data_IF_244398417624
#
_entry.id   IF_244398417624
#
_cell.length_a   1.000
_cell.length_b   1.000
_cell.length_c   1.000
_cell.angle_alpha   90.00
_cell.angle_beta   90.00
_cell.angle_gamma   90.00
#
_symmetry.space_group_name_H-M   'P 1'
#
loop_
_entity.id
_entity.type
_entity.pdbx_description
1 polymer ?
#
# COMPACT_ATOMS: atom_id res chain seq x y z
N UNK A 1 -7.92 -50.93 -36.69
CA UNK A 1 -9.23 -50.87 -37.29
C UNK A 1 -10.29 -49.64 -36.92
N UNK A 2 -10.98 -49.32 -37.99
CA UNK A 2 -11.20 -48.03 -38.21
C UNK A 2 -12.54 -47.46 -38.27
N UNK A 3 -13.34 -46.29 -39.00
CA UNK A 3 -13.91 -45.19 -39.43
C UNK A 3 -14.46 -45.12 -39.00
N UNK A 4 -14.39 -43.38 -38.64
CA UNK A 4 -15.08 -42.51 -40.04
C UNK A 4 -16.00 -42.32 -39.69
N UNK A 5 -17.11 -41.32 -39.57
CA UNK A 5 -17.14 -40.13 -40.63
C UNK A 5 -18.19 -39.02 -40.23
N UNK A 6 -17.74 -38.16 -40.66
CA UNK A 6 -18.59 -36.76 -41.48
C UNK A 6 -19.57 -36.30 -40.62
N UNK A 7 -19.10 -34.38 -40.76
CA UNK A 7 -19.83 -33.68 -41.54
C UNK A 7 -21.14 -33.34 -41.23
N UNK A 8 -21.19 -31.95 -40.96
CA UNK A 8 -22.31 -31.07 -41.70
C UNK A 8 -22.32 -29.66 -40.87
N UNK A 9 -21.65 -28.40 -41.83
CA UNK A 9 -22.58 -27.43 -41.22
C UNK A 9 -23.40 -27.03 -42.18
N UNK A 10 -23.82 -26.04 -41.89
CA UNK A 10 -24.48 -25.28 -42.76
C UNK A 10 -24.15 -23.42 -42.51
N UNK A 11 -23.81 -22.79 -43.91
CA UNK A 11 -23.76 -21.32 -43.86
C UNK A 11 -25.37 -21.14 -43.05
N UNK A 12 -25.13 -19.84 -42.64
CA UNK A 12 -25.13 -18.43 -43.10
C UNK A 12 -26.48 -17.56 -43.42
N UNK A 13 -26.65 -16.81 -42.78
CA UNK A 13 -28.12 -15.70 -43.34
C UNK A 13 -27.10 -13.95 -42.28
N UNK A 14 -26.82 -12.99 -43.35
CA UNK A 14 -26.52 -11.94 -42.99
C UNK A 14 -28.51 -11.31 -43.76
N UNK A 15 -28.87 -10.48 -43.07
CA UNK A 15 -28.99 -9.21 -43.95
C UNK A 15 -29.02 -8.00 -42.88
N UNK A 16 -28.95 -6.84 -43.58
CA UNK A 16 -29.34 -5.62 -43.78
C UNK A 16 -29.13 -4.53 -42.92
N UNK A 17 -27.86 -4.05 -43.40
CA UNK A 17 -28.16 -2.50 -43.04
C UNK A 17 -29.33 -1.61 -43.24
N UNK A 18 -30.67 -0.76 -42.70
CA UNK A 18 -30.71 0.32 -43.12
C UNK A 18 -30.83 1.58 -42.06
N UNK A 19 -30.15 2.65 -43.01
CA UNK A 19 -29.72 4.02 -42.56
C UNK A 19 -30.86 4.66 -42.69
N UNK A 20 -31.56 5.43 -41.90
CA UNK A 20 -32.56 6.93 -42.17
C UNK A 20 -31.92 8.02 -41.07
N UNK A 21 -32.08 9.01 -41.66
CA UNK A 21 -31.15 10.67 -42.01
C UNK A 21 -31.13 11.74 -40.81
N UNK A 22 -30.17 12.35 -40.74
CA UNK A 22 -30.10 13.46 -40.07
C UNK A 22 -31.98 13.90 -40.40
N UNK A 23 -32.02 14.97 -39.26
CA UNK A 23 -33.15 16.27 -39.46
C UNK A 23 -32.25 17.36 -38.49
N UNK A 24 -31.60 18.23 -38.90
CA UNK A 24 -30.91 19.19 -37.67
C UNK A 24 -32.65 20.21 -37.83
N UNK A 25 -32.35 20.96 -36.76
CA UNK A 25 -33.56 22.05 -36.24
C UNK A 25 -33.12 22.83 -35.64
N UNK A 26 -32.57 24.38 -35.68
CA UNK A 26 -31.98 25.06 -34.77
C UNK A 26 -32.99 25.91 -34.34
N UNK A 27 -33.37 25.84 -33.49
CA UNK A 27 -34.13 27.52 -32.70
C UNK A 27 -33.08 27.94 -31.55
N UNK A 28 -32.65 29.25 -31.73
CA UNK A 28 -32.37 30.04 -31.00
C UNK A 28 -33.91 30.81 -30.56
N UNK A 29 -33.62 30.97 -28.76
CA UNK A 29 -34.26 32.22 -28.36
C UNK A 29 -33.58 32.36 -26.91
N UNK A 30 -33.04 33.91 -26.93
CA UNK A 30 -32.47 34.89 -26.29
C UNK A 30 -33.75 34.79 -25.73
N UNK A 31 -33.70 35.17 -23.96
CA UNK A 31 -34.45 35.82 -22.74
C UNK A 31 -33.62 36.14 -21.91
N UNK A 32 -33.34 37.82 -21.67
CA UNK A 32 -32.72 38.34 -20.76
C UNK A 32 -34.25 38.11 -19.08
N UNK A 33 -32.47 37.99 -17.68
CA UNK A 33 -32.79 38.72 -16.81
C UNK A 33 -34.30 38.46 -16.11
N UNK A 34 -33.65 38.29 -14.96
CA UNK A 34 -34.29 38.98 -13.38
C UNK A 34 -33.16 37.85 -12.36
N UNK A 35 -32.69 38.36 -11.81
CA UNK A 35 -31.95 37.82 -10.53
C UNK A 35 -32.84 37.90 -9.55
N UNK A 36 -32.46 36.84 -8.67
CA UNK A 36 -32.98 36.79 -7.03
C UNK A 36 -31.56 36.02 -6.51
N UNK A 37 -30.86 36.39 -5.99
CA UNK A 37 -29.88 35.92 -4.84
C UNK A 37 -30.46 35.27 -3.81
N UNK A 38 -30.31 33.81 -3.94
CA UNK A 38 -30.22 32.75 -3.17
C UNK A 38 -29.60 32.19 -2.79
N UNK A 39 -28.83 32.25 -1.55
CA UNK A 39 -27.53 32.05 -0.95
C UNK A 39 -27.16 30.53 -1.65
N UNK A 40 -26.37 30.05 -1.87
CA UNK A 40 -25.15 29.25 -2.23
C UNK A 40 -24.77 28.66 -1.34
N UNK A 41 -25.24 27.15 -0.53
CA UNK A 41 -24.94 26.50 0.97
C UNK A 41 -23.59 25.80 -0.23
N UNK A 42 -22.62 26.51 0.27
CA UNK A 42 -21.45 26.07 0.02
C UNK A 42 -20.83 24.47 0.91
N UNK A 43 -20.81 23.56 0.09
CA UNK A 43 -19.88 22.40 1.00
C UNK A 43 -19.45 22.63 1.73
N UNK A 44 -19.07 22.48 2.75
CA UNK A 44 -18.46 22.68 3.73
C UNK A 44 -17.09 22.22 3.42
N UNK A 45 -16.23 23.46 3.36
CA UNK A 45 -14.61 23.74 2.53
C UNK A 45 -14.50 22.87 3.99
N UNK A 46 -13.32 22.01 3.53
CA UNK A 46 -12.37 20.82 5.22
C UNK A 46 -11.89 21.79 5.48
N UNK A 47 -11.34 22.09 6.67
CA UNK A 47 -10.53 22.97 7.56
C UNK A 47 -9.16 23.13 6.40
N UNK A 48 -9.03 24.32 5.70
CA UNK A 48 -7.27 24.34 5.68
C UNK A 48 -6.34 24.74 7.10
N UNK A 49 -5.57 23.56 6.50
CA UNK A 49 -4.37 23.53 7.87
C UNK A 49 -3.97 24.67 8.00
N UNK A 50 -3.63 24.77 9.16
CA UNK A 50 -2.76 26.17 9.23
C UNK A 50 -1.35 26.32 9.08
N UNK A 51 -0.98 27.76 8.57
CA UNK A 51 0.26 28.30 8.44
C UNK A 51 1.32 27.73 9.39
N UNK A 52 1.82 26.62 8.98
CA UNK A 52 3.48 25.92 9.64
C UNK A 52 3.30 24.24 9.96
N UNK A 53 1.88 23.53 9.44
CA UNK A 53 2.17 22.56 9.21
C UNK A 53 2.89 21.90 8.30
N UNK A 54 3.39 20.55 8.80
CA UNK A 54 4.09 19.74 7.83
C UNK A 54 3.06 19.37 6.36
N UNK A 55 3.72 20.14 5.00
CA UNK A 55 2.78 19.49 4.36
C UNK A 55 2.92 18.00 3.98
N UNK A 56 1.66 17.40 4.54
CA UNK A 56 1.48 16.23 4.45
C UNK A 56 0.18 16.20 3.03
N UNK A 57 0.69 15.70 1.61
CA UNK A 57 -0.10 15.50 0.22
C UNK A 57 -1.14 14.64 0.59
N UNK A 58 -1.97 14.84 -0.28
CA UNK A 58 -3.56 14.23 -0.16
C UNK A 58 -3.03 12.98 -0.96
N UNK A 59 -3.44 11.74 -0.44
CA UNK A 59 -3.11 10.51 -0.71
C UNK A 59 -3.99 10.04 -2.26
N UNK A 60 -5.03 10.80 -2.47
CA UNK A 60 -5.90 10.53 -3.93
C UNK A 60 -5.20 10.74 -5.25
N UNK A 61 -3.93 11.07 -5.10
CA UNK A 61 -3.05 11.01 -6.11
C UNK A 61 -1.84 9.89 -6.49
N UNK A 62 -1.56 9.30 -5.44
CA UNK A 62 -0.97 7.82 -5.43
C UNK A 62 0.57 8.61 -5.69
N UNK A 63 0.80 9.73 -5.73
CA UNK A 63 2.35 10.40 -5.91
C UNK A 63 3.06 10.44 -4.58
N UNK A 64 4.53 10.20 -4.95
CA UNK A 64 5.40 10.54 -3.58
C UNK A 64 5.90 11.90 -3.72
N UNK A 65 6.21 12.34 -2.83
CA UNK A 65 6.85 13.96 -2.47
C UNK A 65 8.87 13.67 -1.86
N UNK A 66 9.25 13.68 -3.62
CA UNK A 66 10.80 14.05 -3.28
C UNK A 66 11.34 14.91 -2.27
N UNK A 67 12.51 14.27 -1.86
CA UNK A 67 13.31 15.38 -1.15
C UNK A 67 14.02 16.17 -1.93
N UNK A 68 13.96 17.65 -2.12
CA UNK A 68 14.33 19.13 -2.53
C UNK A 68 15.98 18.89 -2.27
N UNK A 69 16.87 18.95 -3.12
CA UNK A 69 18.25 19.52 -3.10
C UNK A 69 18.98 18.60 -2.54
N UNK A 70 18.48 17.58 -2.84
CA UNK A 70 19.36 15.49 -2.18
C UNK A 70 20.70 15.92 -2.83
N UNK A 71 21.88 14.94 -2.31
CA UNK A 71 22.95 15.24 -2.41
C UNK A 71 23.29 14.13 -3.60
N UNK A 72 24.25 14.67 -4.43
CA UNK A 72 25.42 13.21 -5.01
C UNK A 72 25.66 11.88 -4.35
N UNK A 73 25.75 10.99 -4.41
CA UNK A 73 25.96 9.64 -3.89
C UNK A 73 27.43 9.76 -4.12
N UNK A 74 27.67 9.40 -2.46
CA UNK A 74 29.09 8.98 -2.22
C UNK A 74 29.50 7.89 -2.15
N UNK A 75 30.69 7.16 -3.19
CA UNK A 75 30.68 5.70 -3.21
C UNK A 75 32.30 6.15 -3.34
N UNK A 76 33.08 4.86 -3.10
CA UNK A 76 32.10 3.04 -3.05
C UNK A 76 31.42 3.90 -1.20
N UNK A 77 30.56 2.68 -0.69
CA UNK A 77 30.32 2.58 0.86
C UNK A 77 30.20 1.14 0.98
N UNK A 78 30.25 0.96 2.34
CA UNK A 78 30.14 -0.20 2.91
C UNK A 78 29.51 -0.22 3.93
N UNK A 79 28.46 -1.40 4.18
CA UNK A 79 27.06 -1.45 4.76
C UNK A 79 27.22 -2.70 5.20
N UNK A 80 25.99 -2.28 6.60
CA UNK A 80 25.44 -3.93 6.95
C UNK A 80 24.17 -4.13 6.47
N UNK A 81 24.28 -5.86 5.82
CA UNK A 81 22.82 -6.45 5.28
C UNK A 81 23.01 -7.47 6.59
N UNK A 82 21.61 -7.53 6.15
CA UNK A 82 21.06 -9.12 6.91
C UNK A 82 21.34 -9.88 6.52
N UNK A 83 21.57 -10.61 6.47
CA UNK A 83 21.89 -12.61 6.37
C UNK A 83 20.57 -12.81 6.38
N UNK A 84 20.08 -13.58 5.38
CA UNK A 84 18.77 -14.39 5.17
C UNK A 84 19.43 -15.89 6.02
N UNK A 85 18.87 -16.43 6.88
CA UNK A 85 19.09 -17.72 7.40
C UNK A 85 17.65 -18.24 7.64
N UNK A 86 17.26 -19.24 6.35
CA UNK A 86 16.07 -19.90 6.48
C UNK A 86 15.59 -21.05 7.87
N UNK A 87 16.68 -20.85 8.34
CA UNK A 87 16.44 -21.95 9.84
C UNK A 87 16.08 -20.72 11.34
N UNK A 88 16.33 -19.31 11.06
CA UNK A 88 15.64 -18.22 11.59
C UNK A 88 14.83 -18.52 12.28
N UNK A 89 14.45 -18.71 13.46
CA UNK A 89 13.17 -18.22 14.43
C UNK A 89 13.41 -16.78 14.77
N UNK A 90 11.64 -16.25 15.11
CA UNK A 90 11.72 -14.76 15.17
C UNK A 90 12.08 -14.60 16.68
N UNK A 91 12.70 -15.25 17.72
CA UNK A 91 13.36 -15.31 18.83
C UNK A 91 14.82 -15.09 18.35
N UNK A 92 15.61 -15.23 17.38
CA UNK A 92 16.94 -15.60 17.46
C UNK A 92 16.94 -14.22 16.97
N UNK A 93 18.54 -13.44 17.15
CA UNK A 93 19.22 -12.24 16.87
C UNK A 93 19.83 -12.52 15.12
N UNK A 94 19.38 -11.24 14.33
CA UNK A 94 19.61 -11.11 13.09
C UNK A 94 21.15 -10.91 12.80
N UNK A 95 21.80 -11.94 11.98
CA UNK A 95 22.82 -11.81 11.56
C UNK A 95 23.36 -10.79 10.54
N UNK A 96 24.35 -10.52 10.86
CA UNK A 96 24.85 -9.29 9.36
C UNK A 96 26.10 -9.43 8.82
N UNK A 97 26.18 -9.08 7.10
CA UNK A 97 27.33 -9.27 6.82
C UNK A 97 27.85 -7.56 6.08
N UNK A 98 29.01 -7.61 5.73
CA UNK A 98 29.29 -6.08 4.88
C UNK A 98 29.04 -6.67 3.72
N UNK A 99 28.23 -5.58 3.20
CA UNK A 99 28.50 -5.63 1.66
C UNK A 99 28.52 -4.14 1.04
N UNK A 100 30.08 -4.37 -0.02
CA UNK A 100 29.98 -2.83 -0.64
C UNK A 100 29.62 -2.88 -2.06
N UNK A 101 29.32 -0.89 -1.67
CA UNK A 101 28.39 -0.94 -3.10
C UNK A 101 28.95 0.22 -3.22
N UNK A 102 29.59 0.31 -5.43
CA UNK A 102 30.50 1.36 -5.75
C UNK A 102 29.84 1.66 -6.76
N UNK A 103 28.41 1.42 -7.00
CA UNK A 103 27.72 1.58 -8.26
C UNK A 103 26.31 1.64 -8.23
N UNK A 104 25.57 3.01 -8.31
CA UNK A 104 24.00 2.81 -8.03
C UNK A 104 23.54 3.98 -9.24
N UNK A 105 23.64 3.06 -10.29
CA UNK A 105 23.80 4.30 -11.36
C UNK A 105 22.76 2.90 -11.94
N UNK A 106 22.44 1.35 -11.77
CA UNK A 106 21.14 0.60 -12.14
C UNK A 106 20.37 -0.08 -10.16
N UNK A 107 19.71 0.80 -9.70
CA UNK A 107 19.62 0.26 -8.68
C UNK A 107 18.34 -0.81 -8.75
N UNK A 108 18.14 -1.58 -8.06
CA UNK A 108 16.71 -2.46 -8.23
C UNK A 108 16.16 -3.07 -7.08
N UNK A 109 15.25 -2.18 -6.30
CA UNK A 109 14.56 -2.47 -5.07
C UNK A 109 13.57 -3.49 -5.67
N UNK A 110 13.54 -4.50 -4.96
CA UNK A 110 12.88 -5.94 -4.68
C UNK A 110 11.24 -5.72 -4.30
N UNK A 111 10.89 -4.72 -3.09
CA UNK A 111 9.94 -4.47 -2.77
C UNK A 111 9.40 -2.87 -3.05
N UNK A 112 7.78 -3.19 -2.69
CA UNK A 112 7.22 -1.47 -3.34
C UNK A 112 7.89 -0.45 -1.80
N UNK A 113 7.75 -0.80 -0.98
CA UNK A 113 8.49 0.11 0.21
C UNK A 113 9.70 0.64 0.33
N UNK A 114 10.76 -0.65 -0.51
CA UNK A 114 11.83 0.44 -0.99
C UNK A 114 11.96 0.98 -2.43
N UNK A 115 11.40 0.89 -3.42
CA UNK A 115 11.11 1.63 -4.53
C UNK A 115 10.62 2.92 -3.69
N UNK A 116 9.71 2.61 -3.11
CA UNK A 116 9.33 4.17 -2.78
C UNK A 116 10.47 5.60 -2.01
N UNK A 117 10.97 4.20 -1.14
CA UNK A 117 12.18 5.20 -0.24
C UNK A 117 13.20 5.99 -1.19
N UNK A 118 13.46 4.79 -2.53
CA UNK A 118 14.91 5.14 -3.44
C UNK A 118 14.04 6.69 -4.53
N UNK A 119 13.15 6.64 -4.96
CA UNK A 119 12.41 7.45 -5.20
C UNK A 119 12.26 8.85 -4.51
N UNK A 120 11.93 8.48 -3.25
CA UNK A 120 11.87 10.00 -2.12
C UNK A 120 13.08 11.03 -2.42
N UNK A 121 14.58 9.46 -2.22
CA UNK A 121 15.51 10.33 -2.30
C UNK A 121 15.83 10.80 -3.28
N UNK A 122 15.01 10.67 -4.35
CA UNK A 122 15.89 11.78 -5.67
C UNK A 122 16.70 10.48 -6.84
N UNK A 123 16.66 9.33 -6.62
CA UNK A 123 17.43 8.45 -7.42
C UNK A 123 16.34 6.96 -8.24
N UNK A 124 15.23 7.98 -8.29
CA UNK A 124 14.28 7.09 -9.37
C UNK A 124 14.19 7.49 -10.09
N UNK A 125 15.26 7.84 -11.06
CA UNK A 125 15.57 7.56 -12.48
C UNK A 125 16.60 6.52 -12.63
N UNK A 126 17.40 6.29 -11.41
CA UNK A 126 18.36 4.94 -11.74
C UNK A 126 17.37 3.93 -11.34
N UNK A 127 16.29 3.66 -11.23
CA UNK A 127 15.62 2.15 -10.78
C UNK A 127 15.56 1.85 -12.30
N UNK A 128 15.87 0.33 -12.57
CA UNK A 128 15.61 -0.16 -13.50
C UNK A 128 14.34 -1.18 -13.49
N UNK A 129 13.70 -1.39 -12.07
CA UNK A 129 12.26 -2.52 -12.34
C UNK A 129 12.01 -2.46 -10.99
N UNK A 130 11.10 -2.67 -10.79
CA UNK A 130 9.78 -2.49 -9.61
C UNK A 130 9.42 -3.70 -9.56
N UNK A 131 8.60 -3.93 -7.48
CA UNK A 131 7.77 -4.97 -7.58
C UNK A 131 6.26 -4.60 -7.77
N UNK A 132 5.14 -5.75 -8.07
CA UNK A 132 4.28 -5.32 -7.80
C UNK A 132 3.54 -4.10 -6.87
N UNK A 133 3.76 -3.98 -5.65
CA UNK A 133 3.54 -2.92 -5.21
C UNK A 133 3.91 -1.71 -4.92
N UNK A 134 5.19 -1.81 -5.82
CA UNK A 134 5.42 -0.37 -6.11
C UNK A 134 4.37 0.52 -7.18
N UNK A 135 3.27 0.64 -6.63
CA UNK A 135 1.90 0.80 -7.48
C UNK A 135 1.84 2.97 -7.49
N UNK A 136 3.17 3.73 -7.38
CA UNK A 136 3.00 4.88 -7.72
C UNK A 136 3.39 5.68 -8.94
N UNK A 137 2.27 6.40 -9.34
CA UNK A 137 2.79 6.97 -10.88
C UNK A 137 3.87 6.94 -11.18
N UNK A 138 5.44 7.53 -10.43
CA UNK A 138 6.42 7.67 -11.02
C UNK A 138 7.35 5.97 -10.73
N UNK A 139 6.73 5.01 -10.39
CA UNK A 139 7.25 3.80 -10.98
C UNK A 139 6.35 3.22 -12.06
N UNK A 140 5.46 3.84 -12.90
CA UNK A 140 4.17 2.98 -13.21
C UNK A 140 5.20 2.28 -14.52
N UNK A 141 5.85 3.41 -15.27
CA UNK A 141 6.43 3.07 -16.59
C UNK A 141 7.71 1.56 -16.48
N UNK A 142 7.64 0.90 -15.32
CA UNK A 142 9.12 0.34 -15.12
C UNK A 142 8.42 -0.93 -15.40
N UNK A 143 9.85 -2.17 -15.68
CA UNK A 143 9.45 -3.26 -15.44
C UNK A 143 9.17 -4.16 -14.28
N UNK A 144 7.76 -4.54 -14.67
CA UNK A 144 7.54 -5.60 -12.74
C UNK A 144 8.51 -6.99 -13.08
N UNK A 145 9.20 -6.99 -11.78
CA UNK A 145 10.07 -8.48 -11.79
C UNK A 145 9.81 -9.34 -10.17
N UNK A 146 9.01 -8.69 -9.39
CA UNK A 146 8.51 -9.90 -8.65
C UNK A 146 6.70 -9.42 -8.73
N UNK A 147 5.93 -10.76 -7.78
CA UNK A 147 4.56 -10.93 -6.99
C UNK A 147 4.40 -10.75 -6.11
N UNK A 148 4.68 -10.12 -5.01
CA UNK A 148 4.73 -9.75 -4.03
C UNK A 148 6.28 -10.03 -2.96
N UNK A 149 5.99 -11.11 -2.74
CA UNK A 149 7.66 -11.01 -2.13
C UNK A 149 8.20 -11.91 -2.89
N UNK A 150 7.91 -12.70 -4.11
CA UNK A 150 8.67 -13.54 -4.82
C UNK A 150 9.25 -12.77 -5.96
N UNK A 151 10.60 -13.02 -6.19
CA UNK A 151 11.46 -12.93 -6.87
C UNK A 151 11.94 -14.39 -7.96
N UNK A 152 12.55 -13.95 -9.03
CA UNK A 152 13.33 -14.66 -9.96
C UNK A 152 14.67 -14.32 -10.18
N UNK A 153 15.77 -15.23 -9.33
CA UNK A 153 16.95 -14.20 -10.05
C UNK A 153 17.41 -13.85 -11.57
N UNK A 154 16.41 -14.84 -12.76
CA UNK A 154 16.57 -14.70 -13.91
C UNK A 154 16.06 -13.21 -14.36
N UNK A 155 14.63 -13.27 -13.99
CA UNK A 155 14.13 -11.92 -14.19
C UNK A 155 15.19 -10.94 -13.18
N UNK A 156 15.63 -10.88 -12.49
CA UNK A 156 16.37 -9.31 -11.49
C UNK A 156 17.42 -9.46 -12.53
N UNK A 157 18.33 -10.32 -12.26
CA UNK A 157 19.71 -10.28 -13.20
C UNK A 157 19.34 -10.34 -14.76
N UNK A 158 18.46 -10.27 -15.54
CA UNK A 158 18.18 -9.61 -16.82
C UNK A 158 18.25 -8.02 -17.02
N UNK A 159 17.93 -7.31 -15.92
CA UNK A 159 18.17 -6.13 -15.26
C UNK A 159 19.39 -5.62 -15.38
N UNK A 160 20.34 -6.19 -15.69
CA UNK A 160 21.63 -6.21 -15.28
C UNK A 160 21.84 -4.68 -14.00
N UNK A 161 21.50 -5.05 -12.78
CA UNK A 161 21.31 -4.44 -11.79
C UNK A 161 22.67 -3.78 -11.54
N UNK A 162 23.64 -2.75 -10.70
CA UNK A 162 24.45 -2.60 -10.42
C UNK A 162 24.46 -2.26 -8.56
N UNK A 163 23.44 -2.33 -8.41
CA UNK A 163 22.56 -2.92 -6.54
C UNK A 163 21.42 -3.35 -6.61
N UNK A 164 21.19 -4.04 -5.52
CA UNK A 164 19.77 -4.75 -5.37
C UNK A 164 19.90 -4.47 -3.79
N UNK A 165 18.42 -3.96 -3.93
CA UNK A 165 18.04 -3.64 -2.38
C UNK A 165 17.13 -4.50 -2.09
N UNK A 166 16.70 -5.60 -1.05
CA UNK A 166 15.93 -6.44 -0.63
C UNK A 166 15.82 -6.08 1.19
N UNK A 167 14.37 -7.02 1.58
CA UNK A 167 14.30 -6.95 3.06
C UNK A 167 14.13 -8.65 3.40
N UNK A 168 14.01 -8.24 4.60
CA UNK A 168 13.99 -9.85 5.13
C UNK A 168 12.86 -10.79 4.17
N UNK A 169 11.78 -10.41 3.90
CA UNK A 169 10.71 -11.34 3.55
C UNK A 169 11.10 -11.61 2.10
N UNK A 170 11.99 -10.94 1.50
CA UNK A 170 11.97 -11.58 0.12
C UNK A 170 12.68 -12.40 -0.12
N UNK A 171 11.70 -13.40 -1.50
CA UNK A 171 11.98 -14.79 -0.90
C UNK A 171 11.66 -15.36 -2.38
N UNK A 172 11.90 -16.51 -3.10
CA UNK A 172 12.29 -17.68 -2.24
C UNK A 172 13.97 -17.50 -1.65
N UNK A 173 14.18 -17.69 -0.37
CA UNK A 173 15.74 -18.01 -0.29
C UNK A 173 16.77 -18.69 -1.36
N UNK A 174 16.44 -19.48 -2.18
CA UNK A 174 17.37 -19.76 -3.15
C UNK A 174 17.43 -19.06 -4.27
N UNK A 175 16.56 -17.59 -5.05
CA UNK A 175 16.59 -17.34 -5.72
C UNK A 175 17.39 -16.20 -4.97
N UNK A 176 17.23 -15.35 -3.82
CA UNK A 176 18.07 -14.08 -3.08
C UNK A 176 19.72 -14.71 -3.10
N UNK A 177 19.85 -16.03 -3.04
CA UNK A 177 21.01 -16.33 -3.21
C UNK A 177 22.22 -16.72 -4.41
N UNK A 178 21.24 -17.04 -5.16
CA UNK A 178 21.34 -17.09 -6.78
C UNK A 178 21.65 -15.61 -7.15
N UNK A 179 20.92 -15.06 -6.79
CA UNK A 179 21.69 -13.47 -7.13
C UNK A 179 22.59 -12.86 -6.38
N UNK A 180 22.74 -12.91 -4.99
CA UNK A 180 23.91 -12.94 -4.46
C UNK A 180 25.33 -13.39 -4.77
N UNK A 181 25.28 -14.69 -5.44
CA UNK A 181 26.44 -15.56 -6.28
C UNK A 181 26.88 -15.04 -7.54
N UNK A 182 25.89 -14.18 -8.23
CA UNK A 182 25.56 -13.68 -9.72
C UNK A 182 27.14 -12.37 -9.50
N UNK A 183 27.41 -12.07 -7.57
CA UNK A 183 28.72 -10.98 -7.52
C UNK A 183 27.95 -9.31 -8.03
N UNK A 184 26.56 -9.08 -7.90
CA UNK A 184 25.66 -8.62 -8.16
C UNK A 184 25.76 -7.70 -6.26
N UNK A 185 26.03 -6.88 -5.80
CA UNK A 185 25.95 -6.07 -4.31
C UNK A 185 24.36 -6.45 -4.10
N UNK A 186 24.10 -7.15 -3.11
CA UNK A 186 22.61 -7.33 -2.38
C UNK A 186 22.28 -7.00 -1.17
N UNK A 187 22.11 -5.51 -0.64
CA UNK A 187 21.80 -5.14 0.40
C UNK A 187 20.46 -5.59 0.62
N UNK A 188 20.45 -6.20 2.36
CA UNK A 188 19.11 -6.70 2.75
C UNK A 188 18.88 -5.91 4.11
N UNK A 189 17.45 -5.11 3.44
CA UNK A 189 17.58 -4.25 4.97
C UNK A 189 16.36 -4.98 5.92
N UNK A 190 16.22 -4.66 6.88
CA UNK A 190 15.01 -5.49 8.19
C UNK A 190 13.45 -4.75 7.67
N UNK A 191 12.94 -5.50 7.33
CA UNK A 191 11.21 -5.15 7.15
C UNK A 191 10.87 -4.10 8.49
N UNK A 192 9.83 -3.22 7.98
CA UNK A 192 9.39 -2.14 8.78
C UNK A 192 7.52 -3.24 9.10
N UNK A 193 7.56 -3.32 10.32
CA UNK A 193 6.04 -3.29 11.10
C UNK A 193 5.29 -2.35 11.91
N UNK A 194 6.42 -1.29 12.09
CA UNK A 194 5.79 -0.09 13.02
C UNK A 194 6.13 1.21 12.55
N UNK A 195 5.74 2.29 13.05
CA UNK A 195 6.02 3.82 12.98
C UNK A 195 7.41 3.75 12.95
N UNK A 196 7.41 3.44 14.18
CA UNK A 196 9.67 3.34 14.74
C UNK A 196 10.39 3.13 13.88
N UNK A 197 10.21 1.80 13.32
CA UNK A 197 10.90 1.02 12.44
C UNK A 197 10.86 1.50 11.13
N UNK A 198 10.10 2.27 10.16
CA UNK A 198 10.41 2.74 9.45
C UNK A 198 11.75 3.85 8.74
N UNK A 199 11.78 4.58 10.30
CA UNK A 199 13.32 5.85 10.22
C UNK A 199 14.62 4.99 10.13
N UNK A 200 14.73 3.99 10.78
CA UNK A 200 16.32 3.08 10.17
C UNK A 200 16.20 2.74 9.23
N UNK A 201 14.85 2.36 9.22
CA UNK A 201 14.75 1.63 7.17
C UNK A 201 15.22 2.90 6.51
N UNK A 202 14.77 3.91 6.53
CA UNK A 202 15.06 5.08 5.50
C UNK A 202 16.41 5.36 6.08
N UNK A 203 17.40 5.58 7.07
CA UNK A 203 18.55 5.75 6.90
C UNK A 203 18.98 4.34 6.53
N UNK A 204 18.59 3.49 6.53
CA UNK A 204 19.56 1.97 6.04
C UNK A 204 19.70 2.04 4.55
N UNK A 205 18.72 2.75 4.15
CA UNK A 205 18.60 2.20 2.36
C UNK A 205 19.39 3.59 1.69
N UNK A 206 19.49 4.89 2.44
CA UNK A 206 20.20 6.06 2.10
C UNK A 206 21.55 5.71 2.45
N UNK A 207 22.22 5.17 3.56
CA UNK A 207 23.58 4.78 3.72
C UNK A 207 23.96 3.77 2.65
N UNK A 208 23.15 2.86 1.94
CA UNK A 208 23.49 1.87 1.07
C UNK A 208 23.54 2.96 0.01
N UNK A 209 22.92 3.87 -0.69
CA UNK A 209 23.01 4.16 -1.81
C UNK A 209 23.75 4.95 -1.86
N UNK A 210 24.91 5.73 -0.97
CA UNK A 210 26.07 6.91 -0.37
C UNK A 210 24.91 8.22 -0.56
N UNK A 211 24.16 8.17 0.25
CA UNK A 211 23.40 9.42 0.37
C UNK A 211 23.01 9.65 2.17
N UNK A 212 23.80 9.28 3.03
CA UNK A 212 23.26 9.23 4.45
C UNK A 212 22.15 10.01 4.98
N UNK A 213 23.08 11.67 4.77
CA UNK A 213 22.35 12.58 5.08
C UNK A 213 20.68 13.33 4.21
N UNK A 214 20.66 12.70 3.23
CA UNK A 214 19.08 12.38 2.87
C UNK A 214 18.12 11.75 3.55
N UNK A 215 18.75 10.27 3.82
CA UNK A 215 18.04 9.45 4.70
C UNK A 215 17.54 9.83 5.68
N UNK A 216 18.92 10.64 6.71
CA UNK A 216 18.65 11.88 7.86
C UNK A 216 17.31 12.73 7.36
N UNK A 217 17.19 13.44 6.79
CA UNK A 217 16.17 14.60 6.37
C UNK A 217 15.26 13.96 5.93
N UNK A 218 15.15 12.66 5.22
CA UNK A 218 13.97 11.86 5.15
C UNK A 218 13.35 11.18 6.45
N UNK A 219 13.83 10.58 7.44
CA UNK A 219 13.62 10.27 8.67
C UNK A 219 13.09 11.74 9.73
N UNK A 220 13.60 12.48 9.15
CA UNK A 220 13.07 14.25 10.04
C UNK A 220 11.79 14.60 9.75
N UNK A 221 11.53 14.80 8.27
CA UNK A 221 10.82 14.99 7.58
C UNK A 221 9.60 14.33 7.88
N UNK A 222 9.52 13.11 8.03
CA UNK A 222 8.54 11.78 8.12
C UNK A 222 8.27 12.00 9.21
N UNK A 223 9.01 11.99 10.35
CA UNK A 223 8.41 11.95 11.72
C UNK A 223 7.62 13.25 11.94
N UNK A 224 8.32 14.72 11.63
CA UNK A 224 7.20 16.19 11.82
C UNK A 224 5.99 15.68 10.86
N UNK A 225 5.90 14.75 9.99
CA UNK A 225 4.44 14.87 9.36
C UNK A 225 3.68 13.62 10.11
N UNK A 226 4.24 12.78 10.54
CA UNK A 226 3.59 11.70 11.31
C UNK A 226 2.96 12.25 12.89
N UNK A 227 4.01 13.63 13.48
CA UNK A 227 3.59 14.41 14.84
C UNK A 227 2.80 15.02 14.70
N UNK A 228 2.24 15.18 13.30
CA UNK A 228 0.79 16.58 12.59
C UNK A 228 -0.07 15.62 12.75
N UNK A 229 0.02 14.65 11.97
CA UNK A 229 -1.34 13.31 12.08
C UNK A 229 -1.82 13.11 13.34
N UNK A 230 -0.96 13.05 14.31
CA UNK A 230 -1.50 12.52 15.85
C UNK A 230 -1.72 13.90 16.29
N UNK A 231 -1.12 15.22 15.98
CA UNK A 231 -2.03 16.25 16.86
C UNK A 231 -3.61 16.58 16.18
N UNK A 232 -3.78 16.45 14.73
CA UNK A 232 -5.17 16.13 14.32
C UNK A 232 -5.87 15.15 14.98
N UNK A 233 -5.03 14.14 14.99
CA UNK A 233 -5.89 12.60 15.11
C UNK A 233 -6.57 13.12 16.62
N UNK A 234 -7.89 13.03 17.35
CA UNK A 234 -8.35 12.72 18.52
C UNK A 234 -8.06 11.30 19.22
N UNK A 235 -6.77 11.75 20.14
CA UNK A 235 -6.03 11.37 20.51
C UNK A 235 -7.03 10.63 22.38
N UNK A 236 -8.34 10.80 22.05
CA UNK A 236 -8.83 10.60 23.32
C UNK A 236 -8.86 8.76 23.35
N UNK A 237 -8.42 7.99 22.32
CA UNK A 237 -9.03 6.36 22.34
C UNK A 237 -10.37 5.93 22.20
N UNK A 238 -10.99 6.78 22.12
CA UNK A 238 -12.67 6.76 22.02
C UNK A 238 -13.33 6.58 20.68
N UNK A 239 -12.00 6.22 19.87
CA UNK A 239 -12.64 6.40 18.30
C UNK A 239 -13.06 4.82 18.18
N UNK A 240 -13.64 4.77 16.41
CA UNK A 240 -13.97 3.34 16.05
C UNK A 240 -13.21 2.61 16.30
N UNK A 241 -14.31 1.20 16.91
CA UNK A 241 -14.05 -0.40 16.92
C UNK A 241 -13.41 -0.84 15.36
N UNK A 242 -12.27 -1.56 15.53
CA UNK A 242 -11.98 -1.25 13.59
C UNK A 242 -11.14 -2.79 13.67
N UNK A 243 -11.72 -3.90 12.68
CA UNK A 243 -11.09 -4.79 12.73
C UNK A 243 -10.37 -4.93 11.12
N UNK A 244 -9.20 -5.22 11.21
CA UNK A 244 -8.62 -5.73 10.08
C UNK A 244 -8.55 -6.53 9.08
N UNK A 245 -8.62 -7.08 8.24
CA UNK A 245 -9.16 -8.33 7.37
C UNK A 245 -8.14 -8.78 6.49
N UNK A 246 -7.27 -9.88 6.87
CA UNK A 246 -6.45 -9.99 5.68
C UNK A 246 -6.79 -10.83 4.50
N UNK A 247 -7.48 -10.54 3.46
CA UNK A 247 -8.24 -11.48 2.90
C UNK A 247 -7.12 -11.81 1.34
N UNK A 248 -7.51 -13.06 0.84
CA UNK A 248 -6.97 -13.72 -0.26
C UNK A 248 -8.51 -14.83 -0.96
N UNK A 249 -9.68 -14.19 -1.28
CA UNK A 249 -10.38 -15.28 -1.39
C UNK A 249 -10.39 -16.42 -2.45
N UNK A 250 -9.18 -16.35 -3.10
CA UNK A 250 -8.69 -16.86 -4.29
C UNK A 250 -8.01 -18.19 -3.55
N UNK A 251 -7.32 -18.10 -2.62
CA UNK A 251 -6.59 -19.09 -2.00
C UNK A 251 -7.28 -19.74 -0.68
N UNK A 252 -8.55 -18.72 -0.59
CA UNK A 252 -9.23 -19.24 0.73
C UNK A 252 -8.23 -18.67 2.59
N UNK A 253 -7.74 -17.69 2.59
CA UNK A 253 -7.19 -17.22 3.59
C UNK A 253 -7.93 -16.16 3.72
N UNK A 254 -8.43 -16.16 5.23
CA UNK A 254 -8.94 -15.31 5.72
C UNK A 254 -8.60 -14.90 7.00
N UNK A 255 -7.87 -13.50 7.31
CA UNK A 255 -7.31 -13.43 8.66
C UNK A 255 -7.52 -12.26 9.38
N UNK A 256 -7.93 -12.39 10.72
CA UNK A 256 -7.68 -11.17 11.57
C UNK A 256 -6.60 -10.60 12.13
N UNK A 257 -6.22 -9.14 11.52
CA UNK A 257 -4.95 -8.58 11.77
C UNK A 257 -5.01 -8.25 13.53
N UNK A 258 -4.04 -8.57 14.49
CA UNK A 258 -3.47 -8.57 16.20
C UNK A 258 -2.42 -7.98 16.31
N UNK A 259 -2.02 -8.01 17.00
CA UNK A 259 -0.55 -7.14 17.45
C UNK A 259 0.92 -8.01 16.48
N UNK A 260 1.30 -6.46 15.72
CA UNK A 260 2.40 -7.07 15.10
C UNK A 260 1.95 -7.27 13.82
N UNK A 261 0.97 -6.78 13.38
CA UNK A 261 0.25 -6.96 12.02
C UNK A 261 0.37 -5.80 11.45
N UNK A 262 0.37 -4.95 11.77
CA UNK A 262 1.07 -3.31 10.99
C UNK A 262 -0.13 -2.67 10.71
N UNK A 263 -0.70 -3.29 11.02
CA UNK A 263 -2.73 -2.90 10.68
C UNK A 263 -2.65 -1.42 12.35
N UNK A 264 -2.65 -2.45 13.49
CA UNK A 264 -2.22 -2.19 14.97
C UNK A 264 -1.57 -0.91 14.75
N UNK A 265 -0.21 -0.57 13.98
CA UNK A 265 0.48 0.69 14.19
C UNK A 265 -0.22 1.72 13.66
N UNK A 266 -0.57 1.52 12.40
CA UNK A 266 -1.14 2.38 11.49
C UNK A 266 -2.50 3.01 12.57
N UNK A 267 -3.92 1.91 12.96
CA UNK A 267 -4.88 2.19 13.58
C UNK A 267 -4.55 2.89 15.10
N UNK A 268 -3.16 3.00 15.68
CA UNK A 268 -3.10 3.60 16.85
C UNK A 268 -2.65 4.99 16.25
N UNK A 269 -1.96 5.07 15.48
CA UNK A 269 -2.11 6.95 14.71
C UNK A 269 -3.01 7.34 14.74
N UNK A 270 -4.50 7.11 14.45
CA UNK A 270 -5.88 7.42 13.77
C UNK A 270 -6.69 7.76 15.07
N UNK A 271 -6.09 7.29 16.48
CA UNK A 271 -7.17 7.50 17.61
C UNK A 271 -8.42 5.92 17.49
N UNK A 272 -8.20 5.28 16.70
CA UNK A 272 -9.13 4.19 16.36
C UNK A 272 -8.34 2.78 17.17
N UNK A 273 -9.56 2.32 17.71
CA UNK A 273 -9.20 1.04 18.29
C UNK A 273 -9.25 -0.16 17.84
N UNK A 274 -8.05 -1.19 17.75
CA UNK A 274 -8.03 -1.91 17.21
C UNK A 274 -8.72 -3.08 18.03
N UNK A 275 -9.55 -4.02 16.95
CA UNK A 275 -10.62 -5.39 17.46
C UNK A 275 -9.87 -6.40 17.71
N UNK A 276 -8.39 -6.25 17.11
CA UNK A 276 -7.77 -7.97 17.35
C UNK A 276 -6.72 -7.38 18.56
N UNK A 277 -6.22 -6.58 18.78
CA UNK A 277 -5.78 -6.40 19.79
C UNK A 277 -6.39 -6.09 21.41
N UNK A 278 -7.74 -5.56 21.04
CA UNK A 278 -8.58 -5.56 22.46
C UNK A 278 -9.19 -7.04 22.57
N UNK A 279 -9.01 -7.91 21.74
CA UNK A 279 -9.76 -9.18 21.75
C UNK A 279 -8.08 -10.23 22.13
N UNK A 280 -7.08 -9.27 22.60
CA UNK A 280 -5.77 -9.62 23.08
C UNK A 280 -5.04 -11.16 22.34
N UNK A 281 -5.24 -10.96 20.79
CA UNK A 281 -4.89 -11.60 19.83
C UNK A 281 -2.82 -11.17 19.92
N UNK A 282 -2.37 -11.59 20.18
CA UNK A 282 -0.89 -11.59 20.19
C UNK A 282 -0.11 -11.89 19.59
N UNK A 283 -0.79 -12.88 18.27
CA UNK A 283 0.10 -13.25 17.10
C UNK A 283 -0.54 -11.81 16.13
N UNK A 284 0.71 -11.87 15.21
CA UNK A 284 0.17 -10.88 13.78
C UNK A 284 -1.15 -10.89 13.22
N UNK A 285 -1.29 -12.15 12.44
CA UNK A 285 -2.39 -12.79 11.87
C UNK A 285 -2.88 -14.20 12.76
N UNK A 286 -4.44 -13.85 12.71
CA UNK A 286 -5.27 -15.67 13.70
C UNK A 286 -6.15 -15.80 11.98
N UNK A 287 -6.49 -16.80 11.94
CA UNK A 287 -7.30 -17.39 11.38
C UNK A 287 -9.42 -16.96 12.04
N UNK A 288 -9.68 -16.30 10.72
CA UNK A 288 -11.04 -15.59 10.93
C UNK A 288 -12.00 -16.44 11.59
N UNK A 289 -12.94 -16.71 12.81
CA UNK A 289 -13.76 -17.27 13.07
C UNK A 289 -15.24 -16.71 13.21
N UNK A 290 -16.16 -17.03 12.79
CA UNK A 290 -17.64 -16.66 12.92
C UNK A 290 -17.42 -16.35 14.42
N UNK A 291 -17.57 -16.91 15.07
CA UNK A 291 -17.46 -15.89 16.73
C UNK A 291 -16.69 -15.50 17.18
N UNK A 292 -15.08 -15.33 16.40
CA UNK A 292 -14.39 -13.95 16.87
C UNK A 292 -14.91 -12.76 16.68
N UNK A 293 -15.51 -13.07 14.96
CA UNK A 293 -16.09 -10.91 14.55
C UNK A 293 -17.26 -11.16 14.79
N UNK A 294 -17.86 -11.67 15.76
CA UNK A 294 -19.06 -11.42 15.88
C UNK A 294 -18.77 -11.06 17.83
N UNK A 295 -17.87 -11.47 18.74
CA UNK A 295 -17.57 -11.53 19.72
C UNK A 295 -16.65 -9.97 19.78
N UNK A 296 -16.03 -9.50 18.47
CA UNK A 296 -15.22 -8.48 18.13
C UNK A 296 -16.07 -7.44 17.97
N UNK A 297 -17.14 -7.29 17.57
CA UNK A 297 -18.57 -6.19 17.38
C UNK A 297 -17.55 -4.82 16.98
N UNK A 298 -16.57 -4.95 15.65
CA UNK A 298 -16.36 -3.89 15.05
C UNK A 298 -17.44 -2.88 14.52
N UNK A 299 -16.85 -1.56 14.30
CA UNK A 299 -17.92 -0.04 13.57
C UNK A 299 -17.24 -0.28 12.36
N UNK A 300 -16.41 -0.70 11.76
CA UNK A 300 -15.75 -0.48 10.81
C UNK A 300 -14.74 -1.92 10.45
N UNK A 301 -14.47 -2.18 9.05
CA UNK A 301 -13.72 -3.01 8.52
C UNK A 301 -12.69 -2.62 7.26
N UNK A 302 -11.39 -2.83 8.39
CA UNK A 302 -10.39 -2.12 7.59
C UNK A 302 -9.42 -3.63 6.53
N UNK A 303 -9.71 -3.15 5.10
CA UNK A 303 -9.28 -4.58 4.37
C UNK A 303 -8.07 -3.89 3.11
N UNK A 304 -7.68 -4.58 2.45
CA UNK A 304 -6.69 -3.96 1.28
C UNK A 304 -7.66 -4.58 0.16
N UNK A 305 -7.58 -3.31 -0.68
CA UNK A 305 -7.93 -3.33 -2.25
C UNK A 305 -8.33 -4.61 -2.86
N UNK A 306 -7.25 -5.28 -3.34
CA UNK A 306 -7.18 -6.27 -3.80
C UNK A 306 -7.63 -7.73 -3.26
N UNK A 307 -7.27 -7.70 -1.88
CA UNK A 307 -8.41 -8.73 -0.68
C UNK A 307 -9.84 -8.67 -0.93
N UNK A 308 -10.30 -7.59 -0.95
CA UNK A 308 -11.89 -7.32 -0.83
C UNK A 308 -12.05 -7.57 -2.56
N UNK A 309 -11.30 -7.45 -3.49
CA UNK A 309 -11.98 -7.70 -4.45
C UNK A 309 -12.24 -9.29 -5.14
N UNK A 310 -10.61 -9.62 -4.14
CA UNK A 310 -10.69 -11.18 -4.25
C UNK A 310 -11.83 -11.89 -3.73
N UNK A 311 -12.58 -11.33 -2.71
CA UNK A 311 -13.91 -12.11 -2.29
C UNK A 311 -15.47 -11.55 -3.04
N UNK A 312 -15.24 -10.40 -4.12
CA UNK A 312 -16.28 -10.00 -4.77
C UNK A 312 -16.75 -8.66 -4.17
N UNK A 313 -15.94 -8.34 -3.47
CA UNK A 313 -16.17 -6.40 -3.05
C UNK A 313 -16.94 -6.85 -1.58
N UNK A 314 -17.49 -5.39 -1.57
CA UNK A 314 -18.18 -5.38 -0.01
C UNK A 314 -19.22 -6.20 0.06
N UNK A 315 -19.93 -6.92 -1.43
CA UNK A 315 -21.41 -7.66 -1.36
C UNK A 315 -20.31 -8.78 -0.79
N UNK A 316 -19.68 -9.63 -1.45
CA UNK A 316 -19.02 -10.64 -1.07
C UNK A 316 -18.43 -10.52 0.70
N UNK A 317 -17.59 -9.75 0.65
CA UNK A 317 -17.24 -9.70 1.99
C UNK A 317 -18.56 -9.97 3.34
N UNK A 318 -19.65 -9.17 3.21
CA UNK A 318 -20.72 -9.32 3.71
C UNK A 318 -21.22 -10.93 3.88
N UNK A 319 -20.78 -11.54 2.83
CA UNK A 319 -21.54 -13.13 2.96
C UNK A 319 -20.80 -14.14 3.80
N UNK A 320 -19.00 -13.59 4.35
CA UNK A 320 -18.34 -14.19 4.84
C UNK A 320 -19.39 -14.36 6.07
N UNK A 321 -19.17 -15.58 6.74
CA UNK A 321 -19.78 -15.89 8.21
C UNK A 321 -18.87 -15.43 9.27
N UNK A 322 -20.16 -14.85 9.70
CA UNK A 322 -19.98 -13.53 11.39
C UNK A 322 -19.68 -12.13 10.89
N UNK A 323 -19.45 -11.74 9.37
CA UNK A 323 -19.48 -10.08 8.80
C UNK A 323 -20.54 -9.96 9.06
N UNK A 324 -21.90 -10.43 8.22
CA UNK A 324 -23.36 -9.55 7.83
C UNK A 324 -24.32 -9.47 9.82
N UNK A 325 -23.39 -9.99 10.71
CA UNK A 325 -23.97 -10.12 12.04
C UNK A 325 -23.04 -9.06 13.29
N UNK A 326 -21.87 -8.49 12.38
CA UNK A 326 -21.38 -7.46 13.09
C UNK A 326 -21.80 -5.84 13.25
N UNK A 327 -21.79 -5.11 13.59
CA UNK A 327 -22.30 -3.83 13.40
C UNK A 327 -21.60 -2.80 12.12
N UNK A 328 -20.36 -3.06 11.57
CA UNK A 328 -19.31 -2.84 10.32
C UNK A 328 -20.29 -3.69 9.51
N UNK A 329 -20.28 -4.73 9.17
CA UNK A 329 -21.06 -5.85 8.24
C UNK A 329 -22.49 -4.80 8.14
N UNK A 330 -23.62 -5.34 9.07
CA UNK A 330 -24.81 -4.95 8.89
C UNK A 330 -25.01 -3.59 8.49
N UNK A 331 -23.87 -2.28 8.53
CA UNK A 331 -23.91 -0.96 8.13
C UNK A 331 -22.92 -0.78 6.90
N UNK A 332 -22.53 -2.34 6.30
CA UNK A 332 -21.65 -2.23 5.20
C UNK A 332 -20.38 -1.26 5.23
N UNK A 333 -19.88 -0.71 6.69
CA UNK A 333 -18.83 0.04 6.99
C UNK A 333 -17.56 -0.41 6.57
N UNK A 334 -17.22 0.05 5.42
CA UNK A 334 -16.12 -1.11 5.05
C UNK A 334 -14.72 0.15 4.29
N UNK A 335 -13.54 0.03 5.06
CA UNK A 335 -12.60 1.19 4.52
C UNK A 335 -11.32 0.20 3.30
N UNK A 336 -11.61 0.25 2.28
CA UNK A 336 -10.18 -0.07 2.05
C UNK A 336 -8.65 0.67 0.91
N UNK A 337 -7.55 -0.10 1.19
CA UNK A 337 -6.90 0.64 0.94
C UNK A 337 -5.73 -0.13 0.12
N UNK A 338 -5.40 0.13 -0.88
CA UNK A 338 -4.20 -0.46 -1.69
C UNK A 338 -3.50 -1.10 -0.90
N UNK A 339 -3.07 -2.19 -1.43
CA UNK A 339 -2.19 -3.42 -0.94
C UNK A 339 -1.10 -3.03 -0.94
N UNK A 340 -0.26 -1.99 -1.86
CA UNK A 340 1.03 -1.77 -1.93
C UNK A 340 1.60 -0.17 -1.06
N UNK A 341 0.34 0.21 -0.23
CA UNK A 341 0.26 1.41 0.49
C UNK A 341 -0.01 1.17 1.79
N UNK A 342 -1.02 0.81 2.57
CA UNK A 342 -1.68 0.33 3.53
C UNK A 342 -0.63 0.09 4.89
N UNK A 343 0.03 -0.91 4.43
CA UNK A 343 0.98 -1.85 5.67
C UNK A 343 3.01 -1.49 5.00
N UNK A 344 2.61 -0.33 4.05
CA UNK A 344 4.34 -0.32 3.33
C UNK A 344 5.31 0.01 4.36
N UNK A 345 4.97 1.02 5.34
CA UNK A 345 6.02 1.77 5.98
C UNK A 345 7.04 2.47 5.61
N UNK A 346 6.75 2.98 4.16
CA UNK A 346 7.48 4.19 3.60
C UNK A 346 7.32 5.40 4.11
N UNK A 347 7.58 5.81 3.38
CA UNK A 347 7.65 7.82 3.52
C UNK A 347 6.03 8.55 3.24
N UNK A 348 5.75 7.50 2.37
CA UNK A 348 3.96 8.09 2.39
C UNK A 348 2.95 7.60 3.84
N UNK A 349 3.52 6.99 4.63
CA UNK A 349 2.77 6.66 5.74
C UNK A 349 1.86 7.49 6.26
N UNK A 350 2.41 8.98 6.62
CA UNK A 350 1.52 9.87 6.93
C UNK A 350 0.96 9.87 6.81
N UNK A 351 0.36 10.08 5.27
CA UNK A 351 -0.47 10.24 3.91
C UNK A 351 -1.81 9.21 4.41
N UNK A 352 -1.11 7.99 4.30
CA UNK A 352 -2.11 6.58 4.73
C UNK A 352 -2.99 7.16 5.95
N UNK A 353 -2.06 7.45 7.00
CA UNK A 353 -2.21 7.63 8.27
C UNK A 353 -3.29 8.27 8.30
N UNK A 354 -3.16 10.09 7.82
CA UNK A 354 -3.94 10.54 7.54
C UNK A 354 -5.52 10.68 7.29
N UNK A 355 -5.80 10.57 5.62
CA UNK A 355 -6.44 9.63 4.77
C UNK A 355 -7.34 8.68 5.34
N UNK A 356 -7.02 8.01 6.23
CA UNK A 356 -7.37 6.46 7.28
C UNK A 356 -8.46 7.21 8.70
N UNK A 357 -7.74 8.46 9.09
CA UNK A 357 -8.00 8.80 10.07
C UNK A 357 -9.31 9.87 9.85
N UNK A 358 -9.16 10.32 8.50
CA UNK A 358 -10.60 10.97 7.85
C UNK A 358 -11.83 9.75 7.59
N UNK A 359 -11.53 9.03 6.82
CA UNK A 359 -12.45 7.76 6.99
C UNK A 359 -12.96 7.35 7.53
N UNK A 360 -12.23 7.44 8.97
CA UNK A 360 -12.80 6.72 10.51
C UNK A 360 -13.77 7.67 10.91
N UNK A 361 -13.07 9.11 10.58
CA UNK A 361 -14.08 10.10 11.30
C UNK A 361 -15.32 10.67 10.57
N UNK A 362 -15.16 10.30 9.09
CA UNK A 362 -16.79 10.30 8.75
C UNK A 362 -17.71 8.91 8.93
N UNK A 363 -17.49 7.61 9.21
CA UNK A 363 -17.98 6.89 9.39
C UNK A 363 -18.57 7.02 11.36
N UNK A 364 -18.17 7.65 11.53
CA UNK A 364 -18.81 8.48 13.49
C UNK A 364 -19.56 9.20 13.13
N UNK A 365 -19.11 10.33 12.53
CA UNK A 365 -20.10 11.24 11.96
C UNK A 365 -21.69 11.28 11.56
N UNK A 366 -21.79 9.68 10.45
CA UNK A 366 -22.95 9.47 10.23
C UNK A 366 -23.58 8.06 11.25
N UNK A 367 -22.65 7.62 11.95
CA UNK A 367 -23.00 6.90 13.07
C UNK A 367 -24.37 7.83 13.90
N UNK A 368 -24.07 8.73 14.64
CA UNK A 368 -24.29 9.60 15.63
C UNK A 368 -25.33 10.38 15.02
N UNK A 369 -25.60 10.92 13.56
CA UNK A 369 -26.55 10.88 12.94
C UNK A 369 -28.00 10.41 12.57
N UNK A 370 -27.48 8.76 13.28
CA UNK A 370 -28.57 7.84 12.92
C UNK A 370 -29.68 7.85 14.42
#
# INVERSE_FOLDING_TARGET
MPLADARRRPRGHRPHARSVPLLAAACALALALAGCAVGGGGAPEAPSRGDGAADIPDFSENRLQPLEGTGEPELPVTVDSVVLDPYRTSSDPLGYEQVEVDDVSRILPLTGSLAEIVFTLGLGDNVVGRDVAATFEEASGLPVISEGHEVSAESVLALEPTVILADTQTGPSEAVEQIQRSGVPVVIVEEAWSIDEMYPRFERVAEALGVPDDGAALSERTRAQMAEVREEADGSGDGPLVAFLYLRGTAGVYLLGGEGSGADAVLAETGARDAGVEMGLTTPFTPITTEALIAAQPDVLLVMTQGLESVGGVDGLVEIPGVAQTPAGAARAVVDFEDGVLLNFGPRTPQVVAALADELAAFQAEGEGR
#
